data_IF_344885100157
#
_entry.id   IF_344885100157
#
_cell.length_a   1.000
_cell.length_b   1.000
_cell.length_c   1.000
_cell.angle_alpha   90.00
_cell.angle_beta   90.00
_cell.angle_gamma   90.00
#
_symmetry.space_group_name_H-M   'P 1'
#
loop_
_entity.id
_entity.type
_entity.pdbx_description
1 polymer ?
#
# COMPACT_ATOMS: atom_id res chain seq x y z
N UNK A 1 7.45 28.16 -10.77
CA UNK A 1 6.88 26.65 -10.31
C UNK A 1 5.43 26.83 -10.66
N UNK A 2 5.26 26.32 -12.09
CA UNK A 2 4.03 25.73 -12.39
C UNK A 2 3.78 24.37 -11.67
N UNK A 3 2.86 24.70 -10.74
CA UNK A 3 2.00 23.43 -10.25
C UNK A 3 1.23 22.55 -10.73
N UNK A 4 0.75 21.46 -10.44
CA UNK A 4 -0.05 20.53 -11.39
C UNK A 4 -1.58 21.29 -10.84
N UNK A 5 -1.61 21.99 -12.67
CA UNK A 5 -2.98 22.26 -13.36
C UNK A 5 -3.79 21.10 -12.75
N UNK A 6 -4.93 20.86 -12.20
CA UNK A 6 -5.73 20.07 -12.30
C UNK A 6 -6.65 20.15 -13.40
N UNK A 7 -6.51 18.47 -13.98
CA UNK A 7 -6.53 17.65 -15.11
C UNK A 7 -5.46 18.07 -16.52
N UNK A 8 -4.34 18.11 -16.36
CA UNK A 8 -3.45 17.96 -17.53
C UNK A 8 -2.40 16.47 -16.75
N UNK A 9 -3.51 15.67 -16.16
CA UNK A 9 -2.65 14.76 -15.92
C UNK A 9 -3.20 13.49 -16.81
N UNK A 10 -1.90 12.20 -16.60
CA UNK A 10 -2.83 11.32 -17.37
C UNK A 10 -3.29 10.27 -16.74
N UNK A 11 -4.95 10.40 -17.03
CA UNK A 11 -5.75 9.34 -16.63
C UNK A 11 -5.37 8.18 -16.50
N UNK A 12 -4.76 7.38 -17.13
CA UNK A 12 -4.35 5.99 -16.96
C UNK A 12 -3.14 5.80 -15.34
N UNK A 13 -2.47 6.90 -15.27
CA UNK A 13 -1.70 6.64 -13.78
C UNK A 13 -2.55 7.66 -12.69
N UNK A 14 -3.77 8.17 -12.84
CA UNK A 14 -5.00 8.42 -11.88
C UNK A 14 -5.62 7.67 -11.42
N UNK A 15 -5.82 6.36 -12.43
CA UNK A 15 -6.51 5.23 -12.54
C UNK A 15 -5.54 4.18 -11.52
N UNK A 16 -4.41 4.57 -12.30
CA UNK A 16 -3.50 3.28 -11.27
C UNK A 16 -2.94 3.63 -9.76
N UNK A 17 -2.96 5.21 -9.52
CA UNK A 17 -3.21 5.63 -8.08
C UNK A 17 -4.16 5.31 -7.18
N UNK A 18 -5.21 5.32 -7.84
CA UNK A 18 -6.76 5.22 -7.28
C UNK A 18 -6.65 3.67 -7.14
N UNK A 19 -6.43 2.97 -7.54
CA UNK A 19 -6.17 1.22 -7.56
C UNK A 19 -4.70 1.09 -6.36
N UNK A 20 -4.17 1.38 -6.74
CA UNK A 20 -2.92 1.27 -5.22
C UNK A 20 -3.81 1.65 -4.06
N UNK A 21 -4.47 3.55 -3.76
CA UNK A 21 -5.23 3.71 -2.75
C UNK A 21 -6.13 2.34 -2.27
N UNK A 22 -6.84 2.02 -3.03
CA UNK A 22 -7.84 0.89 -2.64
C UNK A 22 -7.31 0.02 -2.43
N UNK A 23 -6.26 -0.71 -2.63
CA UNK A 23 -5.49 -1.71 -2.37
C UNK A 23 -5.18 -1.39 -0.50
N UNK A 24 -4.76 -0.61 -0.38
CA UNK A 24 -3.51 -0.04 0.72
C UNK A 24 -4.84 0.04 1.77
N UNK A 25 -6.02 0.65 1.31
CA UNK A 25 -7.14 0.38 2.45
C UNK A 25 -7.70 -1.20 2.50
N UNK A 26 -7.63 -1.43 1.43
CA UNK A 26 -7.96 -3.80 1.75
C UNK A 26 -6.71 -4.14 2.78
N UNK A 27 -5.78 -3.85 2.19
CA UNK A 27 -4.24 -4.25 3.58
C UNK A 27 -5.22 -3.92 4.91
N UNK A 28 -5.54 -2.54 5.31
CA UNK A 28 -5.58 -2.45 6.60
C UNK A 28 -6.76 -3.51 7.32
N UNK A 29 -7.75 -3.63 6.53
CA UNK A 29 -8.64 -4.81 6.74
C UNK A 29 -8.47 -5.73 7.36
N UNK A 30 -7.53 -7.38 7.05
CA UNK A 30 -7.15 -7.75 7.78
C UNK A 30 -6.48 -7.81 9.06
N UNK A 31 -5.33 -6.53 8.96
CA UNK A 31 -4.50 -6.02 9.99
C UNK A 31 -5.74 -5.57 11.54
N UNK A 32 -6.74 -4.72 11.60
CA UNK A 32 -7.85 -4.50 12.57
C UNK A 32 -8.27 -5.59 12.54
N UNK A 33 -8.50 -6.52 11.60
CA UNK A 33 -9.17 -8.01 12.35
C UNK A 33 -8.21 -8.86 13.49
N UNK A 34 -7.06 -8.98 13.17
CA UNK A 34 -5.73 -9.38 13.62
C UNK A 34 -5.49 -8.74 14.63
N UNK A 35 -5.64 -7.59 14.60
CA UNK A 35 -5.05 -6.73 16.29
C UNK A 35 -6.31 -7.11 17.55
N UNK A 36 -7.42 -7.47 16.52
CA UNK A 36 -9.03 -7.59 17.49
C UNK A 36 -8.49 -9.31 18.32
N UNK A 37 -8.53 -10.24 17.03
CA UNK A 37 -8.27 -11.45 17.69
C UNK A 37 -7.25 -11.71 18.58
N UNK A 38 -5.97 -11.06 18.13
CA UNK A 38 -4.79 -11.19 19.79
C UNK A 38 -5.32 -10.76 20.81
N UNK A 39 -6.13 -10.50 21.26
CA UNK A 39 -6.96 -10.23 22.74
C UNK A 39 -7.55 -11.61 22.96
N UNK A 40 -8.21 -12.43 22.25
CA UNK A 40 -8.70 -13.16 22.08
C UNK A 40 -8.04 -14.53 22.57
N UNK A 41 -7.87 -15.07 23.55
CA UNK A 41 -6.79 -16.14 23.32
C UNK A 41 -7.72 -17.96 22.92
N UNK A 42 -8.54 -17.67 22.86
CA UNK A 42 -9.09 -18.82 21.91
C UNK A 42 -8.90 -18.73 19.90
N UNK A 43 -8.14 -17.48 19.78
CA UNK A 43 -8.46 -17.04 18.88
C UNK A 43 -7.15 -16.76 17.99
N UNK A 44 -5.97 -17.36 18.92
CA UNK A 44 -4.57 -16.06 18.48
C UNK A 44 -4.09 -17.06 16.90
N UNK A 45 -4.43 -18.48 16.73
CA UNK A 45 -4.35 -18.94 15.22
C UNK A 45 -4.94 -17.65 14.46
N UNK A 46 -6.39 -17.55 14.86
CA UNK A 46 -7.24 -17.15 13.87
C UNK A 46 -6.48 -15.38 13.32
N UNK A 47 -5.89 -14.85 14.36
CA UNK A 47 -5.15 -13.82 14.35
C UNK A 47 -3.80 -13.62 13.66
N UNK A 48 -2.91 -15.15 13.78
CA UNK A 48 -2.05 -15.31 13.09
C UNK A 48 -1.85 -14.98 11.41
N UNK A 49 -3.47 -16.05 11.30
CA UNK A 49 -3.75 -16.38 9.81
C UNK A 49 -4.23 -14.71 9.34
N UNK A 50 -4.77 -13.76 10.12
CA UNK A 50 -5.37 -12.57 9.52
C UNK A 50 -3.92 -11.62 9.09
N UNK A 51 -2.68 -11.86 9.92
CA UNK A 51 -1.71 -11.15 9.18
C UNK A 51 -0.78 -11.92 8.46
N UNK A 52 -0.94 -13.07 8.13
CA UNK A 52 -1.14 -13.73 6.69
C UNK A 52 -2.01 -13.15 5.11
N UNK A 53 -2.58 -12.58 5.58
CA UNK A 53 -3.44 -12.24 4.58
C UNK A 53 -2.92 -10.40 4.21
N UNK A 54 -2.55 -9.58 5.82
CA UNK A 54 -1.90 -8.37 5.41
C UNK A 54 -0.66 -8.59 4.47
N UNK A 55 0.18 -9.13 5.23
CA UNK A 55 1.93 -9.72 3.89
C UNK A 55 1.19 -10.00 2.59
N UNK A 56 0.36 -11.04 2.11
CA UNK A 56 -0.30 -11.24 1.07
C UNK A 56 -0.77 -10.37 0.13
N UNK A 57 -1.44 -9.13 0.59
CA UNK A 57 -1.82 -7.60 0.36
C UNK A 57 -1.00 -6.68 -0.10
N UNK A 58 0.09 -6.95 1.02
CA UNK A 58 1.20 -5.91 0.42
C UNK A 58 1.82 -6.62 -0.75
N UNK A 59 2.77 -7.65 -0.65
CA UNK A 59 3.28 -8.43 -1.60
C UNK A 59 2.33 -8.24 -3.10
N UNK A 60 1.13 -8.17 -2.89
CA UNK A 60 -0.05 -7.79 -4.30
C UNK A 60 0.22 -6.24 -4.73
N UNK A 61 0.16 -5.29 -3.94
CA UNK A 61 0.82 -4.13 -3.75
C UNK A 61 2.06 -3.88 -4.20
N UNK A 62 2.94 -4.58 -4.07
CA UNK A 62 4.17 -4.50 -4.62
C UNK A 62 4.62 -4.81 -5.84
N UNK A 63 3.61 -5.66 -5.76
CA UNK A 63 3.97 -6.43 -7.78
C UNK A 63 3.30 -5.45 -8.03
N UNK A 64 2.09 -4.95 -8.12
CA UNK A 64 1.26 -3.87 -8.58
C UNK A 64 2.16 -2.38 -9.10
N UNK A 65 3.04 -1.93 -7.92
CA UNK A 65 3.78 -0.89 -7.98
C UNK A 65 4.57 -1.15 -9.09
N UNK A 66 5.98 -2.33 -8.84
CA UNK A 66 6.93 -2.47 -9.85
C UNK A 66 6.27 -2.71 -11.12
N UNK A 67 5.40 -3.31 -11.92
CA UNK A 67 5.15 -3.90 -12.40
C UNK A 67 4.41 -3.10 -13.62
N UNK A 68 3.42 -2.06 -12.54
CA UNK A 68 2.22 -1.85 -13.57
C UNK A 68 1.97 -0.11 -12.92
N UNK A 69 2.42 0.22 -11.95
CA UNK A 69 2.33 2.30 -11.88
C UNK A 69 3.47 2.41 -11.95
N UNK A 70 4.45 2.39 -11.30
CA UNK A 70 5.92 3.18 -11.28
C UNK A 70 6.40 3.06 -13.32
N UNK A 71 6.36 1.89 -13.89
CA UNK A 71 6.96 2.07 -15.29
C UNK A 71 6.25 3.28 -16.23
N UNK A 72 5.11 2.89 -15.76
CA UNK A 72 3.96 4.19 -16.16
C UNK A 72 4.57 5.50 -15.88
N UNK A 73 4.47 5.82 -14.85
CA UNK A 73 5.11 7.45 -13.82
C UNK A 73 6.33 7.43 -15.06
N UNK A 74 7.25 6.57 -14.84
CA UNK A 74 8.87 7.15 -15.98
C UNK A 74 8.35 7.26 -17.56
N UNK A 75 7.05 6.35 -17.97
CA UNK A 75 7.22 6.31 -19.51
C UNK A 75 6.45 8.02 -19.42
N UNK A 76 5.34 8.58 -18.88
CA UNK A 76 5.09 9.51 -18.87
C UNK A 76 5.80 11.37 -18.48
N UNK A 77 7.25 10.68 -17.13
CA UNK A 77 7.93 11.90 -16.77
C UNK A 77 8.70 12.09 -18.19
N UNK A 78 9.03 10.44 -19.20
CA UNK A 78 10.10 10.88 -20.37
C UNK A 78 9.09 11.78 -21.19
N UNK A 79 7.69 11.83 -21.44
CA UNK A 79 7.39 12.18 -22.42
C UNK A 79 6.59 13.79 -22.04
N UNK A 80 6.55 14.06 -20.61
CA UNK A 80 6.33 15.44 -20.40
C UNK A 80 6.94 16.51 -20.16
N UNK A 81 8.22 15.81 -20.12
CA UNK A 81 9.12 16.69 -19.62
C UNK A 81 8.82 17.87 -18.36
N UNK A 82 7.88 17.28 -17.71
CA UNK A 82 7.87 18.05 -16.64
C UNK A 82 8.40 17.86 -14.83
N UNK A 83 9.32 17.63 -14.80
CA UNK A 83 10.33 17.19 -13.77
C UNK A 83 9.24 17.33 -12.31
N UNK A 84 8.98 18.88 -12.04
CA UNK A 84 8.28 19.33 -10.69
C UNK A 84 7.20 18.56 -10.28
N UNK A 85 5.80 18.12 -11.92
CA UNK A 85 5.22 17.25 -11.21
C UNK A 85 5.48 15.54 -11.16
N UNK A 86 6.30 15.73 -12.36
CA UNK A 86 6.97 14.07 -11.71
C UNK A 86 7.57 13.37 -10.38
N UNK A 87 8.11 14.56 -9.55
CA UNK A 87 8.64 14.81 -7.96
C UNK A 87 7.17 14.58 -7.35
N UNK A 88 6.26 15.65 -7.75
CA UNK A 88 4.87 14.99 -6.89
C UNK A 88 4.13 13.84 -7.01
N UNK A 89 4.13 13.31 -8.04
CA UNK A 89 3.47 11.97 -8.67
C UNK A 89 4.12 11.03 -7.74
N UNK A 90 5.53 11.02 -7.57
CA UNK A 90 5.84 10.05 -6.81
C UNK A 90 6.37 9.96 -5.80
N UNK A 91 5.78 10.87 -4.67
CA UNK A 91 5.19 11.47 -3.20
C UNK A 91 4.32 10.71 -3.05
N UNK A 92 3.28 11.56 -4.18
CA UNK A 92 1.96 10.73 -4.16
C UNK A 92 1.55 9.27 -3.74
N UNK A 93 2.44 8.64 -4.46
CA UNK A 93 2.76 7.35 -4.96
C UNK A 93 3.13 6.92 -3.66
N UNK A 94 4.21 7.28 -3.22
CA UNK A 94 5.00 6.78 -2.01
C UNK A 94 4.32 6.64 -0.63
N UNK A 95 3.69 7.74 -0.47
CA UNK A 95 2.71 8.45 0.72
C UNK A 95 1.69 7.28 1.02
N UNK A 96 1.44 7.04 -0.29
CA UNK A 96 -0.07 5.46 -0.30
C UNK A 96 0.46 4.40 0.25
N UNK A 97 1.50 3.83 -0.51
CA UNK A 97 2.27 2.89 -0.64
C UNK A 97 2.33 2.50 1.33
N UNK A 98 3.38 3.24 1.82
CA UNK A 98 3.71 3.83 3.27
C UNK A 98 2.39 3.32 3.98
N UNK A 99 0.97 3.24 3.85
CA UNK A 99 -0.33 3.05 4.54
C UNK A 99 -0.09 1.40 4.21
N UNK A 100 0.05 0.56 3.57
CA UNK A 100 0.52 -0.82 3.15
C UNK A 100 1.81 -1.62 4.14
N UNK A 101 3.12 -0.65 4.01
CA UNK A 101 3.48 -0.92 4.67
C UNK A 101 3.80 -1.10 6.10
N UNK A 102 3.10 0.55 6.70
CA UNK A 102 2.92 0.46 7.89
C UNK A 102 2.06 -0.74 8.71
N UNK A 103 1.20 -1.38 7.56
CA UNK A 103 0.33 -2.26 8.23
C UNK A 103 0.71 -3.79 7.99
N UNK A 104 1.63 -3.87 7.26
CA UNK A 104 2.78 -5.32 7.31
C UNK A 104 3.62 -5.41 8.36
N UNK A 105 4.37 -4.21 8.83
CA UNK A 105 5.29 -4.09 9.85
C UNK A 105 4.55 -3.98 11.44
N UNK A 106 2.86 -3.61 11.37
CA UNK A 106 2.24 -3.49 12.66
C UNK A 106 1.71 -5.16 12.41
N UNK A 107 1.95 -5.76 11.24
CA UNK A 107 0.77 -6.99 11.85
C UNK A 107 2.03 -8.07 11.70
N UNK A 108 3.17 -8.00 11.65
CA UNK A 108 4.33 -8.63 12.34
C UNK A 108 4.98 -8.53 13.58
N UNK A 109 4.41 -7.20 13.97
CA UNK A 109 4.72 -7.10 15.20
C UNK A 109 3.56 -8.21 16.35
N UNK A 110 2.52 -7.96 15.47
CA UNK A 110 1.29 -8.92 16.30
C UNK A 110 1.51 -10.43 16.08
N UNK A 111 2.09 -10.73 15.18
CA UNK A 111 2.25 -12.29 14.79
C UNK A 111 3.52 -12.55 15.86
N UNK A 112 4.45 -11.84 15.83
CA UNK A 112 5.57 -11.86 16.58
C UNK A 112 4.82 -12.08 18.72
N UNK A 113 4.20 -11.62 18.85
CA UNK A 113 2.83 -11.36 20.06
C UNK A 113 2.33 -12.79 20.28
N UNK A 114 1.74 -13.01 19.25
CA UNK A 114 0.97 -14.22 18.91
C UNK A 114 1.62 -15.64 18.94
N UNK A 115 2.79 -15.62 18.38
CA UNK A 115 3.64 -16.72 18.76
C UNK A 115 4.52 -16.80 20.02
N UNK A 116 4.41 -15.66 20.49
CA UNK A 116 5.71 -15.85 21.63
C UNK A 116 4.85 -16.34 22.91
N UNK A 117 3.23 -15.86 22.70
CA UNK A 117 1.95 -16.60 23.65
C UNK A 117 1.59 -17.37 23.25
N UNK A 118 2.08 -18.29 22.34
CA UNK A 118 1.44 -19.64 21.82
C UNK A 118 2.18 -20.45 22.73
#
# INVERSE_FOLDING_TARGET
>A
LEFLEPGEFDGEISDRLAQLAYLSQECVKPLKRAFTLLFEKENIKESIHETEKVEKMEEKIDYFRANKLIPKIVEWADKSHRPGTTILITQIEENIEEVADQAENTADTIREIALGSS
#
